data_IF_649413019436
#
_entry.id   IF_649413019436
#
_cell.length_a   1.000
_cell.length_b   1.000
_cell.length_c   1.000
_cell.angle_alpha   90.00
_cell.angle_beta   90.00
_cell.angle_gamma   90.00
#
_symmetry.space_group_name_H-M   'P 1'
#
loop_
_entity.id
_entity.type
_entity.pdbx_description
1 polymer ?
#
# COMPACT_ATOMS: atom_id res chain seq x y z
N UNK A 1 11.88 3.69 3.91
CA UNK A 1 10.63 3.41 2.91
C UNK A 1 10.91 1.80 2.45
N UNK A 2 11.92 0.82 2.54
CA UNK A 2 12.00 -0.23 2.32
C UNK A 2 10.46 -0.89 2.96
N UNK A 3 11.06 -1.00 4.37
CA UNK A 3 9.92 -1.97 5.17
C UNK A 3 8.52 -1.36 5.14
N UNK A 4 8.45 -0.22 4.45
CA UNK A 4 6.87 0.46 4.17
C UNK A 4 6.22 -0.19 3.18
N UNK A 5 7.56 -0.50 2.45
CA UNK A 5 7.12 -1.19 0.83
C UNK A 5 7.20 -2.61 0.87
N UNK A 6 7.95 -3.36 2.00
CA UNK A 6 7.53 -4.68 1.85
C UNK A 6 6.43 -4.81 2.94
N UNK A 7 5.59 -4.15 3.94
CA UNK A 7 4.43 -4.43 4.44
C UNK A 7 3.11 -4.21 3.24
N UNK A 8 3.42 -3.44 2.40
CA UNK A 8 2.52 -3.30 1.43
C UNK A 8 2.74 -4.78 0.44
N UNK A 9 3.61 -5.41 0.18
CA UNK A 9 4.33 -6.43 -0.15
C UNK A 9 3.29 -8.04 0.23
N UNK A 10 3.40 -7.86 1.42
CA UNK A 10 3.33 -8.81 2.79
C UNK A 10 1.28 -8.94 2.88
N UNK A 11 1.27 -7.21 2.42
CA UNK A 11 -0.73 -7.25 2.32
C UNK A 11 -1.02 -8.32 0.97
N UNK A 12 -0.40 -7.83 0.45
CA UNK A 12 -0.57 -8.18 -1.19
C UNK A 12 -0.72 -9.75 -0.78
N UNK A 13 0.30 -10.39 -0.21
CA UNK A 13 0.36 -11.80 -0.11
C UNK A 13 -0.94 -12.33 0.52
N UNK A 14 -1.40 -11.89 1.99
CA UNK A 14 -2.59 -12.10 2.41
C UNK A 14 -3.87 -11.80 1.65
N UNK A 15 -3.79 -11.09 0.88
CA UNK A 15 -5.11 -11.12 -0.24
C UNK A 15 -4.59 -11.96 -0.87
N UNK A 16 -4.10 -12.53 -1.51
CA UNK A 16 -3.63 -13.70 -2.38
C UNK A 16 -4.22 -14.94 -2.23
N UNK A 17 -4.00 -14.98 -0.33
CA UNK A 17 -4.25 -16.19 0.19
C UNK A 17 -5.80 -16.47 0.22
N UNK A 18 -6.57 -15.66 -0.22
CA UNK A 18 -7.96 -15.84 -0.60
C UNK A 18 -8.10 -16.52 -1.93
N UNK A 19 -7.23 -17.15 -2.82
CA UNK A 19 -7.37 -17.61 -3.94
C UNK A 19 -7.63 -18.94 -4.11
N UNK A 20 -7.68 -19.74 -2.90
CA UNK A 20 -7.96 -20.85 -2.56
C UNK A 20 -8.66 -21.46 -1.44
N UNK A 21 -9.54 -22.14 -1.26
CA UNK A 21 -9.57 -22.42 0.17
C UNK A 21 -9.11 -22.87 0.80
N UNK A 22 -7.68 -23.81 0.84
CA UNK A 22 -6.35 -24.04 1.95
C UNK A 22 -6.01 -23.29 2.36
N UNK A 23 -5.77 -22.17 1.71
CA UNK A 23 -5.50 -20.57 2.10
C UNK A 23 -6.25 -19.71 2.91
N UNK A 24 -7.18 -19.71 2.70
CA UNK A 24 -8.27 -18.57 2.27
C UNK A 24 -8.57 -18.21 3.79
N UNK A 25 -7.87 -19.05 4.77
CA UNK A 25 -8.11 -18.53 6.54
C UNK A 25 -7.25 -17.07 6.73
N UNK A 26 -6.53 -17.29 5.79
CA UNK A 26 -5.98 -15.84 6.38
C UNK A 26 -6.45 -14.50 5.73
N UNK A 27 -6.97 -14.64 4.69
CA UNK A 27 -8.18 -13.37 4.02
C UNK A 27 -9.42 -13.45 4.80
N UNK A 28 -9.91 -15.07 5.52
CA UNK A 28 -11.25 -14.50 6.59
C UNK A 28 -10.80 -13.39 7.68
N UNK A 29 -9.32 -13.51 8.26
CA UNK A 29 -9.18 -12.89 9.74
C UNK A 29 -8.79 -11.61 8.75
N UNK A 30 -8.83 -11.18 7.87
CA UNK A 30 -8.52 -9.65 7.14
C UNK A 30 -10.13 -9.14 7.01
N UNK A 31 -11.20 -10.22 6.74
CA UNK A 31 -12.27 -9.90 6.51
C UNK A 31 -12.98 -9.62 7.33
N UNK A 32 -12.83 -10.12 9.08
CA UNK A 32 -13.07 -9.99 10.33
C UNK A 32 -12.34 -8.82 10.48
N UNK A 33 -10.99 -8.73 10.93
CA UNK A 33 -11.07 -7.11 11.27
C UNK A 33 -11.58 -6.12 10.05
N UNK A 34 -11.59 -6.26 8.97
CA UNK A 34 -12.20 -5.05 8.30
C UNK A 34 -13.76 -4.99 8.23
N UNK A 35 -14.60 -5.66 9.18
CA UNK A 35 -15.61 -5.92 9.79
C UNK A 35 -16.75 -5.31 8.78
N UNK A 36 -16.79 -5.84 7.26
CA UNK A 36 -17.86 -5.19 6.91
C UNK A 36 -19.71 -5.73 6.65
N UNK A 37 -20.09 -5.49 5.90
CA UNK A 37 -21.86 -6.08 6.00
C UNK A 37 -22.00 -7.71 5.94
N UNK A 38 -22.31 -8.16 6.56
CA UNK A 38 -22.71 -8.95 6.65
C UNK A 38 -21.91 -10.36 6.49
N UNK A 39 -21.86 -11.80 6.39
CA UNK A 39 -20.66 -12.50 6.19
C UNK A 39 -20.58 -12.70 5.36
N UNK A 40 -18.74 -13.06 4.97
CA UNK A 40 -18.12 -13.31 3.50
C UNK A 40 -18.79 -14.34 3.09
N UNK A 41 -19.33 -14.08 1.66
CA UNK A 41 -19.62 -15.26 0.68
C UNK A 41 -18.46 -15.44 -0.46
N UNK A 42 -18.07 -17.09 -0.13
CA UNK A 42 -16.95 -17.17 -1.46
C UNK A 42 -17.07 -18.32 -2.17
N UNK A 43 -17.42 -17.39 -3.23
CA UNK A 43 -18.09 -17.76 -4.44
C UNK A 43 -15.99 -17.20 -5.36
N UNK A 44 -16.25 -18.05 -6.35
CA UNK A 44 -15.12 -17.91 -7.28
C UNK A 44 -14.69 -16.47 -8.08
N UNK A 45 -15.66 -15.64 -8.41
CA UNK A 45 -15.91 -14.32 -8.76
C UNK A 45 -14.51 -13.62 -7.29
N UNK A 46 -15.47 -13.38 -5.89
CA UNK A 46 -14.77 -13.14 -4.94
C UNK A 46 -13.08 -13.69 -4.97
N UNK A 47 -13.31 -14.77 -5.39
CA UNK A 47 -11.66 -15.67 -4.59
C UNK A 47 -10.89 -15.01 -6.15
N UNK A 48 -11.11 -14.76 -7.28
CA UNK A 48 -10.51 -14.40 -8.30
C UNK A 48 -10.13 -13.12 -7.98
N UNK A 49 -10.91 -11.99 -7.81
CA UNK A 49 -10.93 -10.84 -7.39
C UNK A 49 -9.65 -10.41 -5.98
N UNK A 50 -9.70 -10.90 -5.07
CA UNK A 50 -8.67 -11.06 -3.90
C UNK A 50 -7.39 -11.67 -4.63
N UNK A 51 -7.40 -12.73 -5.49
CA UNK A 51 -6.02 -13.05 -6.36
C UNK A 51 -5.40 -11.79 -7.39
N UNK A 52 -6.47 -11.47 -8.04
CA UNK A 52 -6.01 -10.15 -8.64
C UNK A 52 -5.76 -9.16 -7.56
N UNK A 53 -6.18 -8.70 -6.85
CA UNK A 53 -5.68 -7.47 -6.05
C UNK A 53 -4.68 -7.94 -5.25
N UNK A 54 -4.45 -9.18 -4.77
CA UNK A 54 -2.95 -9.23 -4.22
C UNK A 54 -1.80 -9.07 -4.87
N UNK A 55 -1.83 -9.73 -5.79
CA UNK A 55 -0.97 -9.64 -7.11
C UNK A 55 -0.97 -8.14 -7.51
N UNK A 56 -2.28 -7.17 -7.68
CA UNK A 56 -1.66 -6.32 -7.82
C UNK A 56 -1.54 -4.82 -6.99
N UNK A 57 -1.41 -5.43 -5.69
CA UNK A 57 -0.84 -5.10 -4.25
C UNK A 57 0.94 -5.55 -4.09
N UNK A 58 1.07 -6.31 -4.55
CA UNK A 58 2.50 -7.23 -4.36
C UNK A 58 3.41 -6.35 -5.54
N UNK A 59 2.71 -6.20 -6.98
CA UNK A 59 3.58 -5.58 -7.98
C UNK A 59 3.49 -4.13 -7.71
N UNK A 60 2.99 -3.32 -7.31
CA UNK A 60 3.09 -1.59 -7.11
C UNK A 60 4.08 -1.41 -6.02
N UNK A 61 3.61 -2.48 -4.76
CA UNK A 61 4.99 -2.40 -3.81
C UNK A 61 6.44 -3.23 -3.97
N UNK A 62 6.35 -3.41 -4.95
CA UNK A 62 7.89 -4.16 -5.96
C UNK A 62 7.91 -2.96 -6.59
N UNK A 63 7.21 -2.17 -7.51
CA UNK A 63 7.82 -0.90 -8.07
C UNK A 63 8.00 0.19 -7.47
N UNK A 64 7.40 0.33 -6.26
CA UNK A 64 7.45 1.73 -5.61
C UNK A 64 9.02 0.93 -4.56
N UNK A 65 9.01 -0.69 -4.61
CA UNK A 65 10.60 -0.86 -3.77
C UNK A 65 11.84 -0.31 -5.01
N UNK A 66 11.48 -0.51 -6.10
CA UNK A 66 12.58 -0.46 -7.04
C UNK A 66 12.76 1.02 -7.03
N UNK A 67 11.63 1.98 -7.04
CA UNK A 67 11.84 3.68 -6.76
C UNK A 67 12.69 4.07 -6.19
N UNK A 68 12.56 3.47 -4.56
CA UNK A 68 13.22 3.73 -3.69
C UNK A 68 14.78 3.28 -3.61
N UNK A 69 14.94 2.14 -4.55
CA UNK A 69 16.62 1.96 -4.45
C UNK A 69 17.22 2.01 -5.48
N UNK A 70 16.58 2.60 -6.63
CA UNK A 70 17.05 3.53 -8.12
C UNK A 70 17.17 5.24 -7.51
N UNK A 71 16.50 5.98 -7.01
CA UNK A 71 16.53 6.94 -6.56
C UNK A 71 17.91 7.51 -5.89
N UNK A 72 18.56 6.82 -5.14
CA UNK A 72 19.65 6.85 -4.35
C UNK A 72 21.30 7.55 -5.29
N UNK A 73 21.37 6.83 -6.21
CA UNK A 73 22.04 7.98 -7.12
C UNK A 73 21.76 8.77 -8.23
N UNK A 74 20.35 9.17 -7.83
CA UNK A 74 19.73 9.96 -9.04
C UNK A 74 20.13 11.43 -8.67
N UNK A 75 20.54 12.63 -9.15
CA UNK A 75 20.50 13.65 -9.04
C UNK A 75 19.40 14.11 -8.27
N UNK A 76 19.42 15.42 -7.25
CA UNK A 76 18.26 15.79 -6.01
C UNK A 76 16.70 16.31 -6.73
N UNK A 77 16.72 16.80 -7.71
CA UNK A 77 16.09 17.73 -8.64
C UNK A 77 14.83 16.74 -9.18
N UNK A 78 15.85 15.52 -9.92
CA UNK A 78 15.11 14.21 -10.68
C UNK A 78 14.49 13.14 -10.11
N UNK A 79 15.41 13.07 -8.76
CA UNK A 79 14.26 12.31 -7.73
C UNK A 79 13.34 13.18 -7.19
N UNK A 80 13.43 14.16 -6.71
CA UNK A 80 12.61 14.98 -6.13
C UNK A 80 11.06 14.91 -7.06
N UNK A 81 11.04 14.47 -8.29
CA UNK A 81 10.29 14.80 -9.39
C UNK A 81 9.40 13.60 -9.20
N UNK A 82 10.57 12.65 -9.74
CA UNK A 82 9.61 11.26 -9.55
C UNK A 82 9.12 11.05 -7.96
N UNK A 83 9.27 11.20 -6.84
CA UNK A 83 8.41 11.12 -5.46
C UNK A 83 7.52 11.88 -5.80
N UNK A 84 7.42 13.04 -5.93
CA UNK A 84 6.33 14.15 -6.77
C UNK A 84 5.35 13.11 -7.13
N UNK A 85 5.80 12.51 -7.93
CA UNK A 85 4.68 11.90 -8.59
C UNK A 85 4.10 10.41 -8.03
N UNK A 86 4.86 9.85 -7.36
CA UNK A 86 4.51 8.63 -6.83
C UNK A 86 3.65 9.42 -5.31
N UNK A 87 4.38 10.39 -4.69
CA UNK A 87 3.15 11.04 -4.03
C UNK A 87 1.66 11.08 -4.27
N UNK A 88 1.49 12.05 -5.20
CA UNK A 88 0.46 11.93 -6.01
C UNK A 88 -0.64 10.76 -6.38
N UNK A 89 0.36 9.98 -6.81
CA UNK A 89 -0.25 8.39 -6.83
C UNK A 89 -0.69 7.73 -6.07
N UNK A 90 0.12 7.57 -4.46
CA UNK A 90 -0.08 7.02 -3.48
C UNK A 90 -1.35 7.85 -2.79
N UNK A 91 -1.28 8.97 -2.80
CA UNK A 91 -2.78 10.09 -2.21
C UNK A 91 -3.89 10.24 -3.23
N UNK A 92 -4.08 9.85 -4.40
CA UNK A 92 -4.87 8.97 -5.13
C UNK A 92 -5.54 8.15 -4.81
N UNK A 93 -4.71 6.53 -4.85
CA UNK A 93 -5.40 5.62 -4.50
C UNK A 93 -5.75 5.75 -2.40
N UNK A 94 -5.01 6.21 -2.03
CA UNK A 94 -5.70 6.65 -0.81
C UNK A 94 -7.45 7.25 -0.60
N UNK A 95 -7.22 8.29 -1.58
CA UNK A 95 -8.62 9.03 -1.67
C UNK A 95 -9.84 7.80 -2.24
N UNK A 96 -9.34 7.66 -3.36
CA UNK A 96 -10.19 6.58 -3.72
C UNK A 96 -10.90 4.96 -3.09
N UNK A 97 -9.89 4.19 -2.99
CA UNK A 97 -9.91 3.26 -2.06
C UNK A 97 -10.49 3.76 -0.74
N UNK A 98 -9.91 4.59 0.36
CA UNK A 98 -11.01 4.63 1.17
C UNK A 98 -12.27 5.33 1.09
N UNK A 99 -12.59 5.99 -0.01
CA UNK A 99 -14.37 6.57 -0.11
C UNK A 99 -14.70 5.10 -0.59
N UNK A 100 -14.24 4.41 -1.86
CA UNK A 100 -15.08 3.09 -1.99
C UNK A 100 -15.38 1.97 -0.81
N UNK A 101 -14.63 1.93 0.34
CA UNK A 101 -14.70 1.25 1.75
C UNK A 101 -15.33 1.76 2.19
N UNK A 102 -15.92 3.06 2.74
CA UNK A 102 -16.54 3.56 3.66
C UNK A 102 -17.83 3.41 2.73
N UNK A 103 -17.87 3.88 1.26
CA UNK A 103 -19.49 3.57 0.46
C UNK A 103 -19.82 2.18 0.58
N UNK A 104 -18.87 1.17 0.59
CA UNK A 104 -19.22 0.02 0.88
C UNK A 104 -19.56 -1.02 1.95
N UNK A 105 -19.16 -0.46 3.25
CA UNK A 105 -19.59 -0.65 4.43
C UNK A 105 -18.54 -0.97 5.20
N UNK A 106 -16.70 -1.21 4.19
CA UNK A 106 -16.11 -1.37 5.15
C UNK A 106 -14.84 -0.51 5.30
N UNK A 107 -15.58 0.46 6.45
CA UNK A 107 -14.89 1.60 7.05
C UNK A 107 -13.38 1.55 7.53
N UNK A 108 -13.67 0.40 8.02
CA UNK A 108 -12.37 0.12 8.66
C UNK A 108 -10.83 0.36 8.05
N UNK A 109 -11.31 -0.55 6.72
CA UNK A 109 -10.14 -0.27 5.19
C UNK A 109 -9.86 1.00 5.54
N UNK A 110 -10.22 2.25 5.52
CA UNK A 110 -10.06 3.67 5.33
C UNK A 110 -9.06 4.19 6.18
N UNK A 111 -9.61 3.41 7.65
CA UNK A 111 -8.61 4.04 8.85
C UNK A 111 -7.17 3.05 8.44
N UNK A 112 -7.17 1.80 7.97
CA UNK A 112 -5.53 1.04 7.86
C UNK A 112 -5.14 1.42 6.63
N UNK A 113 -5.71 2.54 5.90
CA UNK A 113 -5.44 3.58 4.37
C UNK A 113 -4.60 4.56 5.00
N UNK A 114 -5.74 4.85 6.38
CA UNK A 114 -4.91 6.50 6.74
C UNK A 114 -3.80 6.05 7.57
N UNK A 115 -3.45 5.15 8.54
CA UNK A 115 -2.27 4.82 8.82
C UNK A 115 -1.13 4.35 7.79
N UNK A 116 -1.25 3.65 6.30
CA UNK A 116 -0.59 3.55 5.55
C UNK A 116 0.05 4.76 5.36
N UNK A 117 -1.06 5.22 4.58
CA UNK A 117 -0.24 7.10 4.11
C UNK A 117 0.43 8.14 4.82
N UNK A 118 0.03 7.77 6.35
CA UNK A 118 0.57 8.34 7.33
C UNK A 118 1.93 7.97 7.69
N UNK A 119 2.03 6.76 7.72
CA UNK A 119 3.61 6.16 7.84
C UNK A 119 4.55 6.49 6.46
N UNK A 120 3.84 6.79 5.61
CA UNK A 120 4.81 6.75 3.82
C UNK A 120 4.83 8.10 3.95
N UNK A 121 4.22 9.42 4.13
CA UNK A 121 4.09 10.94 4.73
C UNK A 121 5.52 11.14 5.68
N UNK A 122 5.92 10.49 6.37
CA UNK A 122 6.30 10.42 7.75
C UNK A 122 7.70 9.65 7.55
N UNK A 123 8.24 9.04 6.53
CA UNK A 123 9.01 8.45 6.27
C UNK A 123 9.93 9.13 5.18
N UNK A 124 8.82 10.03 4.27
CA UNK A 124 9.40 11.26 2.98
C UNK A 124 10.12 12.15 4.05
N UNK A 125 9.07 12.85 4.84
CA UNK A 125 9.79 14.18 5.48
C UNK A 125 10.88 13.58 6.53
N UNK A 126 11.02 12.47 6.90
CA UNK A 126 12.37 12.13 7.27
C UNK A 126 13.72 12.22 6.28
N UNK A 127 13.29 11.87 4.89
CA UNK A 127 14.04 11.90 4.18
C UNK A 127 14.78 13.01 3.66
N UNK A 128 13.59 13.93 3.62
CA UNK A 128 13.69 15.26 3.19
C UNK A 128 14.68 16.20 4.02
N UNK A 129 14.95 15.71 5.55
CA UNK A 129 15.06 16.44 6.61
C UNK A 129 17.00 16.07 6.46
N UNK A 130 16.86 14.36 6.52
CA UNK A 130 18.29 14.17 6.38
C UNK A 130 19.24 14.57 5.27
N UNK A 131 18.72 14.96 4.34
CA UNK A 131 19.30 14.96 3.11
C UNK A 131 19.89 16.70 3.18
N UNK A 132 18.52 17.77 3.38
CA UNK A 132 19.08 18.96 3.84
C UNK A 132 19.92 18.90 5.09
N UNK A 133 20.07 18.54 5.92
CA UNK A 133 21.35 18.56 6.99
C UNK A 133 22.62 18.60 6.24
N UNK A 134 22.73 17.25 5.23
CA UNK A 134 23.95 16.76 4.29
C UNK A 134 24.13 17.74 3.43
N UNK A 135 23.66 19.00 3.09
CA UNK A 135 23.76 19.73 1.75
C UNK A 135 24.33 20.94 2.71
N UNK A 136 23.99 21.57 4.08
CA UNK A 136 24.20 22.34 4.70
C UNK A 136 25.74 22.17 5.56
N UNK A 137 26.32 20.96 5.12
CA UNK A 137 27.33 20.56 5.82
C UNK A 137 28.66 20.60 4.80
N UNK A 138 28.33 20.71 3.94
CA UNK A 138 29.15 20.75 2.63
C UNK A 138 29.68 21.95 2.24
#
# INVERSE_FOLDING_TARGET
>A
MQLWCGAVMVFGLVLMSGAFEATGQVANILFDILDGPGPVTWDPALRFSLALMGAVTLGWGATVLAVVRGTGDMPAAQALALWRGITAALLLWYVVDSALSVATGFWRNALSNTVLIGWYLLLMRRNTATRAVSAASS
#
